data_IF_577186577236
#
_entry.id   IF_577186577236
#
_cell.length_a   1.000
_cell.length_b   1.000
_cell.length_c   1.000
_cell.angle_alpha   90.00
_cell.angle_beta   90.00
_cell.angle_gamma   90.00
#
_symmetry.space_group_name_H-M   'P 1'
#
loop_
_entity.id
_entity.type
_entity.pdbx_description
1 polymer ?
#
# COMPACT_ATOMS: atom_id res chain seq x y z
N UNK A 1 13.69 11.33 2.33
CA UNK A 1 14.32 9.71 1.42
C UNK A 1 13.27 9.60 0.76
N UNK A 2 13.77 9.05 -0.64
CA UNK A 2 12.70 8.78 -1.73
C UNK A 2 12.38 6.71 -1.74
N UNK A 3 11.06 6.95 -1.92
CA UNK A 3 10.76 5.41 -1.84
C UNK A 3 11.19 5.33 -3.18
N UNK A 4 11.74 3.76 -3.08
CA UNK A 4 11.93 3.10 -4.55
C UNK A 4 11.38 1.80 -4.18
N UNK A 5 11.32 1.21 -5.37
CA UNK A 5 11.21 -0.34 -5.64
C UNK A 5 11.38 -1.09 -4.84
N UNK A 6 12.79 -1.20 -4.53
CA UNK A 6 13.29 -2.17 -3.41
C UNK A 6 13.27 -1.26 -2.02
N UNK A 7 12.61 -1.00 -1.74
CA UNK A 7 11.81 -0.18 -0.77
C UNK A 7 11.44 -1.37 0.51
N UNK A 8 12.15 -1.52 1.66
CA UNK A 8 11.43 -2.42 2.54
C UNK A 8 10.06 -1.88 2.92
N UNK A 9 9.34 -2.87 3.47
CA UNK A 9 7.66 -3.42 3.59
C UNK A 9 7.06 -2.37 4.74
N UNK A 10 8.42 -2.08 5.95
CA UNK A 10 7.88 -1.55 6.92
C UNK A 10 8.00 0.32 5.86
N UNK A 11 8.54 0.37 4.95
CA UNK A 11 8.68 2.08 4.76
C UNK A 11 7.74 2.28 3.53
N UNK A 12 7.06 1.05 3.21
CA UNK A 12 5.58 1.15 2.16
C UNK A 12 4.38 1.30 3.12
N UNK A 13 5.10 0.77 4.21
CA UNK A 13 3.48 0.81 5.16
C UNK A 13 3.61 2.23 5.89
N UNK A 14 4.80 2.77 6.01
CA UNK A 14 4.57 3.95 6.90
C UNK A 14 4.30 5.01 5.81
N UNK A 15 4.61 4.87 4.70
CA UNK A 15 4.01 5.57 3.54
C UNK A 15 2.36 5.70 3.32
N UNK A 16 1.72 4.18 3.62
CA UNK A 16 0.57 4.54 3.83
C UNK A 16 -0.21 5.61 4.74
N UNK A 17 0.95 5.47 6.04
CA UNK A 17 0.40 6.21 6.87
C UNK A 17 0.52 7.78 6.95
N UNK A 18 1.35 8.04 6.03
CA UNK A 18 1.53 9.68 5.71
C UNK A 18 0.52 9.62 4.77
N UNK A 19 0.13 8.93 3.62
CA UNK A 19 -0.37 9.57 2.83
C UNK A 19 -2.33 9.57 3.53
N UNK A 20 -2.70 8.76 4.42
CA UNK A 20 -3.67 8.89 5.22
C UNK A 20 -3.79 10.26 5.61
N UNK A 21 -2.73 10.16 6.38
CA UNK A 21 -2.82 11.61 7.08
C UNK A 21 -2.78 12.93 6.29
N UNK A 22 -2.44 12.71 5.62
CA UNK A 22 -2.39 13.94 4.01
C UNK A 22 -4.22 13.87 3.50
N UNK A 23 -4.64 12.80 2.82
CA UNK A 23 -6.00 12.83 2.86
C UNK A 23 -6.56 13.34 3.72
N UNK A 24 -6.76 12.94 5.25
CA UNK A 24 -7.48 13.62 6.25
C UNK A 24 -7.30 15.08 6.56
N UNK A 25 -6.18 15.09 6.17
CA UNK A 25 -6.07 16.57 6.81
C UNK A 25 -6.57 17.69 5.48
N UNK A 26 -6.42 17.41 4.25
CA UNK A 26 -7.01 17.79 2.38
C UNK A 26 -9.06 17.46 3.11
N UNK A 27 -9.36 16.62 3.22
CA UNK A 27 -10.51 16.66 3.41
C UNK A 27 -11.11 17.10 4.94
N UNK A 28 -10.45 17.35 5.64
CA UNK A 28 -11.45 18.25 7.00
C UNK A 28 -11.21 19.48 6.69
N UNK A 29 -10.13 20.30 5.38
CA UNK A 29 -10.05 21.36 4.96
C UNK A 29 -10.15 21.51 3.73
N UNK A 30 -11.21 20.80 3.39
CA UNK A 30 -11.40 20.68 2.21
C UNK A 30 -12.78 22.05 1.79
N UNK A 31 -13.30 22.58 3.01
CA UNK A 31 -13.64 23.84 2.48
C UNK A 31 -13.02 25.18 2.21
N UNK A 32 -11.98 25.36 2.71
CA UNK A 32 -10.92 26.44 2.49
C UNK A 32 -10.23 26.47 0.60
N UNK A 33 -11.12 25.92 0.06
CA UNK A 33 -10.15 25.06 -0.81
C UNK A 33 -11.19 25.66 -2.45
N UNK A 34 -11.30 25.66 -3.47
CA UNK A 34 -11.81 25.59 -4.68
C UNK A 34 -12.38 23.91 -4.49
N UNK A 35 -14.31 23.83 -4.77
CA UNK A 35 -14.48 22.75 -4.82
C UNK A 35 -13.61 21.40 -5.49
N UNK A 36 -13.81 21.99 -6.99
CA UNK A 36 -13.12 20.65 -7.93
C UNK A 36 -11.96 20.72 -7.81
N UNK A 37 -11.12 21.56 -8.03
CA UNK A 37 -9.66 21.49 -7.14
C UNK A 37 -9.23 20.61 -5.97
N UNK A 38 -9.67 20.87 -5.19
CA UNK A 38 -9.34 19.94 -3.70
C UNK A 38 -10.40 18.95 -4.12
N UNK A 39 -11.51 18.06 -4.64
CA UNK A 39 -11.78 16.92 -5.11
C UNK A 39 -10.74 16.20 -6.13
N UNK A 40 -10.18 16.88 -6.73
CA UNK A 40 -9.36 16.27 -7.65
C UNK A 40 -7.85 15.47 -6.98
N UNK A 41 -7.50 16.44 -6.20
CA UNK A 41 -6.49 16.83 -5.27
C UNK A 41 -6.97 14.64 -4.44
N UNK A 42 -8.02 15.23 -3.87
CA UNK A 42 -8.31 13.89 -2.32
C UNK A 42 -8.61 12.52 -3.63
N UNK A 43 -9.52 12.59 -4.79
CA UNK A 43 -9.41 11.21 -5.85
C UNK A 43 -7.99 10.76 -6.21
N UNK A 44 -6.74 11.32 -6.32
CA UNK A 44 -5.59 10.98 -6.61
C UNK A 44 -4.91 10.69 -5.53
N UNK A 45 -4.68 10.78 -4.62
CA UNK A 45 -4.90 10.28 -3.53
C UNK A 45 -5.33 8.99 -2.65
N UNK A 46 -7.18 8.80 -2.67
CA UNK A 46 -7.41 7.90 -3.10
C UNK A 46 -6.83 6.37 -4.26
N UNK A 47 -6.58 6.89 -4.76
CA UNK A 47 -6.30 5.60 -5.99
C UNK A 47 -4.81 5.52 -5.25
N UNK A 48 -3.85 6.43 -5.12
CA UNK A 48 -2.53 6.04 -4.23
C UNK A 48 -2.82 5.00 -3.07
N UNK A 49 -3.42 5.35 -2.27
CA UNK A 49 -4.05 4.40 -0.71
C UNK A 49 -4.96 3.39 -1.28
N UNK A 50 -5.67 3.18 -2.49
CA UNK A 50 -6.34 1.57 -2.96
C UNK A 50 -5.36 0.64 -3.02
N UNK A 51 -4.19 1.13 -3.71
CA UNK A 51 -2.84 0.15 -4.09
C UNK A 51 -1.97 0.06 -2.37
N UNK A 52 -1.63 0.60 -1.94
CA UNK A 52 -0.59 0.90 -0.67
C UNK A 52 -1.56 0.13 0.30
N UNK A 53 -3.19 0.02 0.24
CA UNK A 53 -4.01 -0.92 0.71
C UNK A 53 -3.87 -2.11 0.72
N UNK A 54 -3.87 -2.12 -0.59
CA UNK A 54 -3.33 -3.53 -1.16
C UNK A 54 -2.36 -4.16 -0.63
N UNK A 55 -1.20 -4.03 -1.00
CA UNK A 55 0.09 -4.46 -0.32
C UNK A 55 0.01 -4.63 1.09
N UNK A 56 -0.32 -3.48 2.01
CA UNK A 56 -0.13 -3.61 3.19
C UNK A 56 -0.94 -5.34 3.58
N UNK A 57 -2.35 -5.09 3.45
CA UNK A 57 -2.98 -6.46 3.33
C UNK A 57 -2.44 -7.51 2.83
N UNK A 58 -1.51 -7.81 2.12
CA UNK A 58 -1.09 -8.63 1.72
C UNK A 58 0.22 -9.28 2.27
N UNK A 59 1.00 -8.06 2.65
CA UNK A 59 2.17 -7.95 4.17
C UNK A 59 1.19 -9.18 5.00
N UNK A 60 0.04 -8.16 5.74
CA UNK A 60 -0.73 -8.75 7.25
C UNK A 60 -0.90 -10.39 6.80
N UNK A 61 -1.42 -10.52 5.65
CA UNK A 61 -2.05 -12.02 5.24
C UNK A 61 -0.78 -12.74 5.00
N UNK A 62 0.21 -12.28 4.53
CA UNK A 62 1.11 -13.23 4.80
C UNK A 62 2.13 -13.40 6.69
N UNK A 63 1.95 -12.07 7.08
CA UNK A 63 2.68 -12.68 8.64
C UNK A 63 1.72 -13.28 9.47
N UNK A 64 0.12 -13.12 9.34
CA UNK A 64 -0.73 -14.16 9.87
C UNK A 64 -0.12 -15.72 9.32
N UNK A 65 -0.11 -16.27 7.54
CA UNK A 65 0.46 -17.50 7.65
C UNK A 65 1.60 -17.93 8.11
N UNK A 66 2.45 -17.05 8.73
CA UNK A 66 3.93 -17.53 8.87
C UNK A 66 3.71 -17.71 10.59
N UNK A 67 2.90 -16.88 11.49
CA UNK A 67 3.08 -17.09 12.60
C UNK A 67 2.06 -18.26 12.45
N UNK A 68 1.00 -18.39 11.96
CA UNK A 68 0.19 -19.71 12.03
C UNK A 68 0.78 -21.33 11.82
N UNK A 69 2.11 -20.68 10.87
CA UNK A 69 2.71 -21.93 10.70
C UNK A 69 4.24 -22.44 11.77
N UNK A 70 4.20 -21.41 12.66
CA UNK A 70 5.41 -21.36 13.33
C UNK A 70 4.93 -22.00 14.83
N UNK A 71 3.93 -22.28 14.57
CA UNK A 71 2.58 -22.70 15.92
C UNK A 71 2.52 -24.07 15.49
N UNK A 72 2.88 -24.67 13.87
CA UNK A 72 2.57 -26.01 13.71
C UNK A 72 3.26 -26.78 14.40
N UNK A 73 3.10 -28.19 14.97
CA UNK A 73 3.62 -29.02 16.13
C UNK A 73 4.18 -30.16 15.24
N UNK A 74 5.25 -30.72 14.80
CA UNK A 74 5.95 -31.35 13.33
C UNK A 74 5.55 -32.89 14.47
N UNK A 75 5.42 -33.48 13.02
CA UNK A 75 5.62 -35.25 13.57
C UNK A 75 4.70 -35.72 13.15
N UNK A 76 3.08 -34.81 12.53
CA UNK A 76 2.06 -35.24 11.84
C UNK A 76 1.89 -35.47 10.12
N UNK A 77 1.35 -36.13 9.85
CA UNK A 77 1.64 -35.92 8.13
C UNK A 77 0.26 -34.64 7.64
N UNK A 78 -0.79 -35.07 9.07
CA UNK A 78 -1.44 -34.04 8.30
C UNK A 78 -0.84 -32.38 8.88
N UNK A 79 -0.04 -32.54 9.45
CA UNK A 79 0.54 -30.99 9.64
C UNK A 79 1.51 -30.91 8.42
N UNK A 80 2.37 -31.86 8.33
CA UNK A 80 2.97 -31.82 6.90
C UNK A 80 2.41 -31.25 5.41
N UNK A 81 1.18 -31.95 5.10
CA UNK A 81 0.27 -31.63 4.56
C UNK A 81 -0.38 -29.75 4.83
N UNK A 82 -0.22 -29.67 5.81
CA UNK A 82 -0.86 -28.50 6.10
C UNK A 82 0.55 -27.83 6.18
N UNK A 83 1.27 -27.36 6.01
CA UNK A 83 2.28 -27.03 5.96
C UNK A 83 2.55 -26.16 4.89
N UNK A 84 2.68 -27.43 3.86
CA UNK A 84 2.99 -27.55 2.50
C UNK A 84 1.76 -26.63 1.50
N UNK A 85 0.78 -26.64 1.78
CA UNK A 85 -0.59 -25.70 1.23
C UNK A 85 -0.39 -24.54 1.72
N UNK A 86 0.10 -24.13 3.05
CA UNK A 86 -0.02 -22.64 3.38
C UNK A 86 1.27 -22.21 2.78
N UNK A 87 2.66 -22.98 2.25
CA UNK A 87 3.58 -22.66 1.82
C UNK A 87 3.48 -21.93 0.55
N UNK A 88 2.59 -22.88 -0.53
CA UNK A 88 2.19 -22.81 -1.83
C UNK A 88 1.39 -21.37 -1.70
N UNK A 89 0.35 -21.08 -0.41
CA UNK A 89 -0.23 -19.57 -0.71
C UNK A 89 0.57 -18.55 -0.42
N UNK A 90 1.22 -18.86 0.38
CA UNK A 90 2.71 -17.91 1.22
C UNK A 90 3.50 -17.52 -0.35
N UNK A 91 3.71 -18.68 -1.22
CA UNK A 91 3.86 -18.01 -2.69
C UNK A 91 3.20 -17.18 -3.48
N UNK A 92 2.17 -17.50 -3.58
CA UNK A 92 1.12 -17.27 -3.96
C UNK A 92 0.83 -15.58 -3.69
N UNK A 93 0.65 -15.41 -2.41
CA UNK A 93 0.35 -13.96 -1.84
C UNK A 93 1.81 -13.00 -2.36
N UNK A 94 3.01 -13.54 -2.25
CA UNK A 94 3.97 -12.67 -2.40
C UNK A 94 4.55 -12.22 -3.71
N UNK A 95 3.54 -13.45 -4.69
CA UNK A 95 3.84 -12.76 -5.75
C UNK A 95 2.44 -11.66 -6.31
N UNK A 96 1.60 -11.72 -6.10
CA UNK A 96 0.52 -10.59 -5.78
C UNK A 96 1.41 -9.71 -5.02
N UNK A 97 2.15 -9.59 -4.36
CA UNK A 97 2.21 -8.18 -3.58
C UNK A 97 3.55 -7.92 -4.33
N UNK A 98 4.28 -8.42 -4.54
CA UNK A 98 5.38 -7.70 -5.71
C UNK A 98 4.66 -7.04 -6.86
N UNK A 99 3.68 -7.95 -7.57
CA UNK A 99 2.88 -7.22 -8.68
C UNK A 99 2.42 -5.46 -8.13
N UNK A 100 1.54 -5.61 -7.18
CA UNK A 100 0.69 -4.73 -6.65
C UNK A 100 1.81 -3.74 -6.09
N UNK A 101 3.23 -4.06 -5.36
CA UNK A 101 4.46 -3.00 -5.55
C UNK A 101 4.60 -2.26 -6.57
N UNK A 102 4.95 -3.12 -8.01
CA UNK A 102 4.99 -2.59 -9.00
C UNK A 102 4.37 -1.51 -9.82
N UNK A 103 3.40 -2.14 -9.66
CA UNK A 103 2.06 -1.24 -10.29
C UNK A 103 1.81 0.51 -8.96
N UNK A 104 2.39 0.70 -7.58
CA UNK A 104 2.58 1.29 -6.57
C UNK A 104 3.19 2.37 -8.10
N UNK A 105 4.63 1.96 -8.31
CA UNK A 105 5.30 2.95 -8.66
C UNK A 105 4.79 3.67 -10.33
N UNK A 106 4.30 2.54 -10.59
CA UNK A 106 3.66 3.28 -12.00
C UNK A 106 2.62 4.49 -11.62
N UNK A 107 1.61 4.52 -10.74
CA UNK A 107 1.00 5.05 -10.32
C UNK A 107 1.29 5.99 -9.52
N UNK A 108 2.50 5.71 -8.64
CA UNK A 108 3.33 7.23 -7.87
C UNK A 108 4.03 8.05 -8.85
N UNK A 109 4.52 7.44 -10.32
CA UNK A 109 5.39 8.42 -10.97
C UNK A 109 4.23 9.28 -11.50
N UNK A 110 3.00 8.57 -12.01
CA UNK A 110 2.08 9.69 -12.81
C UNK A 110 1.48 10.48 -11.37
N UNK A 111 0.75 10.38 -10.19
CA UNK A 111 0.80 11.15 -9.25
C UNK A 111 1.75 12.19 -8.97
N UNK A 112 2.65 11.92 -9.31
CA UNK A 112 4.21 13.03 -9.16
C UNK A 112 4.59 14.05 -10.18
N UNK A 113 3.85 13.66 -11.06
CA UNK A 113 3.74 14.83 -12.90
C UNK A 113 3.31 16.04 -12.42
N UNK A 114 4.30 17.04 -13.18
CA UNK A 114 4.31 18.66 -13.05
C UNK A 114 2.70 18.65 -12.93
N UNK A 115 2.11 18.14 -13.90
CA UNK A 115 0.34 19.01 -13.74
C UNK A 115 0.02 18.58 -12.31
N UNK A 116 0.26 17.69 -11.48
CA UNK A 116 -0.03 17.19 -10.37
C UNK A 116 0.69 18.63 -9.37
N UNK A 117 2.04 18.78 -9.29
CA UNK A 117 2.50 19.71 -8.93
C UNK A 117 1.55 20.94 -8.76
N UNK A 118 1.63 21.49 -10.19
CA UNK A 118 0.83 22.56 -10.43
C UNK A 118 -0.53 22.90 -9.69
N UNK A 119 -1.06 21.88 -9.64
CA UNK A 119 -2.32 21.80 -9.06
C UNK A 119 -1.90 21.95 -6.91
N UNK A 120 -1.02 21.01 -6.94
CA UNK A 120 -0.53 21.57 -5.43
C UNK A 120 -0.06 22.92 -5.25
N UNK A 121 0.97 23.42 -6.01
CA UNK A 121 1.05 24.89 -5.79
C UNK A 121 0.16 25.90 -5.65
N UNK A 122 -1.19 25.50 -7.31
CA UNK A 122 -2.01 26.48 -7.16
C UNK A 122 -3.01 26.58 -5.57
N UNK A 123 -3.07 25.36 -4.91
CA UNK A 123 -3.81 24.61 -3.71
C UNK A 123 -3.04 25.86 -2.55
N UNK A 124 -1.62 25.18 -2.27
CA UNK A 124 -0.83 26.06 -1.16
C UNK A 124 -0.20 26.75 -1.61
N UNK A 125 0.04 26.98 -2.49
CA UNK A 125 1.16 28.61 -2.77
C UNK A 125 0.30 29.37 -3.29
#
# INVERSE_FOLDING_TARGET
RAIKPSSSDKKMHRLRIHCKKLRYSLEFFASLFPPADIRTVINQLKKLQNNLGAFNDLSVQQEMLHQYLARLRPGSGRNQQLASAIGGLLTSLHHEQQQVREAFFSKFRRFARSENTGLYKKLFG
#
